data_IF_593595245353
#
_entry.id   IF_593595245353
#
_cell.length_a   1.000
_cell.length_b   1.000
_cell.length_c   1.000
_cell.angle_alpha   90.00
_cell.angle_beta   90.00
_cell.angle_gamma   90.00
#
_symmetry.space_group_name_H-M   'P 1'
#
loop_
_entity.id
_entity.type
_entity.pdbx_description
1 polymer ?
#
# COMPACT_ATOMS: atom_id res chain seq x y z
N UNK A 1 35.47 -24.02 -77.54
CA UNK A 1 35.53 -22.43 -77.06
C UNK A 1 34.74 -21.64 -76.25
N UNK A 2 35.46 -21.90 -74.87
CA UNK A 2 36.34 -20.98 -74.02
C UNK A 2 35.52 -19.88 -73.57
N UNK A 3 35.36 -19.94 -72.35
CA UNK A 3 35.23 -18.78 -71.14
C UNK A 3 34.21 -18.76 -70.58
N UNK A 4 34.55 -18.15 -69.13
CA UNK A 4 34.98 -17.90 -68.79
C UNK A 4 34.66 -17.98 -67.04
N UNK A 5 35.45 -18.54 -65.93
CA UNK A 5 35.27 -18.29 -64.36
C UNK A 5 35.07 -16.92 -63.89
N UNK A 6 34.33 -17.00 -63.12
CA UNK A 6 34.38 -15.75 -61.50
C UNK A 6 33.88 -16.10 -60.80
N UNK A 7 34.59 -16.07 -59.39
CA UNK A 7 33.83 -16.90 -58.18
C UNK A 7 33.42 -15.21 -57.91
N UNK A 8 32.39 -15.20 -56.80
CA UNK A 8 32.64 -14.13 -55.55
C UNK A 8 31.78 -15.04 -53.99
N UNK A 9 32.65 -15.12 -53.35
CA UNK A 9 32.35 -14.53 -52.46
C UNK A 9 31.57 -15.12 -51.48
N UNK A 10 31.49 -15.49 -50.47
CA UNK A 10 30.80 -15.75 -48.76
C UNK A 10 30.63 -14.11 -47.86
N UNK A 11 29.54 -14.01 -48.06
CA UNK A 11 29.48 -12.87 -47.03
C UNK A 11 28.78 -13.01 -45.74
N UNK A 12 29.32 -13.78 -44.88
CA UNK A 12 28.42 -13.47 -43.49
C UNK A 12 28.39 -12.47 -42.88
N UNK A 13 26.89 -12.23 -42.67
CA UNK A 13 26.63 -10.97 -42.04
C UNK A 13 26.45 -11.60 -40.34
N UNK A 14 27.52 -10.95 -39.65
CA UNK A 14 27.31 -10.75 -38.33
C UNK A 14 26.50 -10.19 -38.06
N UNK A 15 25.31 -10.36 -37.34
CA UNK A 15 24.36 -9.13 -37.10
C UNK A 15 25.05 -8.95 -35.65
N UNK A 16 25.68 -8.13 -34.96
CA UNK A 16 25.16 -7.54 -33.74
C UNK A 16 24.22 -7.42 -32.62
N UNK A 17 24.59 -8.28 -31.37
CA UNK A 17 23.87 -8.48 -30.83
C UNK A 17 23.75 -7.56 -29.83
N UNK A 18 22.39 -6.37 -30.39
CA UNK A 18 22.63 -5.62 -29.23
C UNK A 18 22.61 -5.79 -27.57
N UNK A 19 23.61 -5.77 -27.04
CA UNK A 19 23.68 -5.93 -25.38
C UNK A 19 22.39 -4.68 -25.20
N UNK A 20 21.33 -5.46 -24.84
CA UNK A 20 20.08 -4.52 -24.27
C UNK A 20 21.01 -4.43 -22.58
N UNK A 21 21.27 -3.27 -22.78
CA UNK A 21 21.66 -2.81 -21.15
C UNK A 21 20.57 -2.70 -19.83
N UNK A 22 20.09 -3.78 -19.25
CA UNK A 22 19.08 -4.12 -18.62
C UNK A 22 18.74 -2.49 -18.07
N UNK A 23 18.08 -2.09 -18.19
CA UNK A 23 16.97 -1.13 -17.59
C UNK A 23 17.27 -1.45 -15.56
N UNK A 24 17.92 -0.74 -15.00
CA UNK A 24 17.87 -1.29 -13.62
C UNK A 24 16.49 -0.71 -13.68
N UNK A 25 15.34 -1.69 -13.01
CA UNK A 25 14.16 -1.17 -12.98
C UNK A 25 14.43 -0.64 -11.68
N UNK A 26 13.81 0.42 -11.10
CA UNK A 26 13.60 1.50 -9.82
C UNK A 26 13.19 0.57 -8.92
N UNK A 27 14.06 0.54 -7.96
CA UNK A 27 13.40 -0.37 -6.87
C UNK A 27 12.06 0.22 -6.24
N UNK A 28 11.28 -0.31 -6.40
CA UNK A 28 9.90 0.06 -5.90
C UNK A 28 10.35 1.02 -4.62
N UNK A 29 9.41 1.96 -4.41
CA UNK A 29 9.37 2.77 -3.18
C UNK A 29 8.01 2.09 -2.18
N UNK A 30 7.64 1.68 -0.91
CA UNK A 30 6.88 1.41 -0.08
C UNK A 30 6.79 2.41 1.09
N UNK A 31 5.69 3.19 1.62
CA UNK A 31 5.67 4.15 2.13
C UNK A 31 5.02 3.58 3.23
N UNK A 32 5.98 3.34 4.73
CA UNK A 32 5.60 3.24 6.17
C UNK A 32 4.97 4.06 6.57
N UNK A 33 3.52 4.20 6.90
CA UNK A 33 2.80 5.42 8.00
C UNK A 33 3.16 4.75 9.57
N UNK A 34 4.15 6.11 10.02
CA UNK A 34 4.18 6.00 11.62
C UNK A 34 3.56 7.02 12.28
N UNK A 35 3.03 6.58 13.68
CA UNK A 35 2.81 7.24 14.73
C UNK A 35 0.90 6.85 15.11
N UNK A 36 0.54 7.85 15.84
CA UNK A 36 -0.67 7.55 16.68
C UNK A 36 -1.98 7.98 15.76
N UNK A 37 -2.80 7.02 15.42
CA UNK A 37 -4.28 7.93 14.57
C UNK A 37 -5.09 8.27 15.54
N UNK A 38 -5.84 9.61 15.27
CA UNK A 38 -6.57 10.50 16.22
C UNK A 38 -7.35 11.12 15.30
N UNK A 39 -8.56 11.50 15.92
CA UNK A 39 -9.62 12.11 15.15
C UNK A 39 -8.74 13.67 14.26
N UNK A 40 -7.37 14.08 14.43
CA UNK A 40 -7.34 15.17 13.39
C UNK A 40 -6.75 14.46 12.29
N UNK A 41 -5.91 13.41 12.56
CA UNK A 41 -4.91 13.04 11.21
C UNK A 41 -5.90 11.82 10.67
N UNK A 42 -6.64 11.04 11.02
CA UNK A 42 -7.52 10.22 10.54
C UNK A 42 -8.19 10.05 8.89
N UNK A 43 -8.19 11.19 8.79
CA UNK A 43 -8.93 11.46 6.76
C UNK A 43 -7.73 11.61 6.30
N UNK A 44 -6.59 11.88 6.60
CA UNK A 44 -5.49 11.84 5.91
C UNK A 44 -4.67 10.28 5.79
N UNK A 45 -4.91 9.55 7.18
CA UNK A 45 -4.89 7.98 6.41
C UNK A 45 -5.41 7.21 5.48
N UNK A 46 -7.11 7.59 5.91
CA UNK A 46 -8.04 7.35 4.69
C UNK A 46 -7.65 7.60 3.48
N UNK A 47 -7.29 8.32 3.04
CA UNK A 47 -7.04 9.08 1.73
C UNK A 47 -5.74 8.23 1.31
N UNK A 48 -4.49 8.39 2.18
CA UNK A 48 -3.70 7.57 2.05
C UNK A 48 -4.00 5.66 1.59
N UNK A 49 -5.10 4.79 2.59
CA UNK A 49 -4.76 4.14 1.94
C UNK A 49 -5.81 4.07 0.91
N UNK A 50 -6.75 4.69 0.62
CA UNK A 50 -7.61 4.90 -0.39
C UNK A 50 -6.48 5.13 -2.23
N UNK A 51 -5.76 5.69 -2.04
CA UNK A 51 -5.36 5.70 -3.04
C UNK A 51 -4.08 4.96 -3.04
N UNK A 52 -3.80 4.02 -2.00
CA UNK A 52 -2.73 3.13 -2.13
C UNK A 52 -3.78 1.55 -2.20
N UNK A 53 -5.08 1.57 -3.03
CA UNK A 53 -5.68 -0.02 -2.84
C UNK A 53 -4.87 -0.72 -4.25
N UNK A 54 -5.01 -1.85 -4.28
CA UNK A 54 -4.07 -2.95 -4.75
C UNK A 54 -2.83 -2.65 -4.86
N UNK A 55 -2.04 -1.57 -3.75
CA UNK A 55 -0.53 -1.60 -3.59
C UNK A 55 -0.12 -2.03 -2.12
N UNK A 56 0.96 -2.20 -2.01
CA UNK A 56 1.94 -3.11 -0.56
C UNK A 56 2.13 -1.33 0.19
N UNK A 57 1.68 -1.45 1.53
CA UNK A 57 1.92 0.11 2.27
C UNK A 57 2.82 -0.47 3.48
N UNK A 58 3.49 0.20 4.45
CA UNK A 58 4.10 -0.17 5.48
C UNK A 58 2.76 0.52 6.72
N UNK A 59 2.49 -0.02 7.72
CA UNK A 59 1.54 0.62 8.79
C UNK A 59 2.63 0.31 10.03
N UNK A 60 2.63 1.18 11.07
CA UNK A 60 3.28 1.34 12.30
C UNK A 60 2.49 2.11 12.64
N UNK A 61 1.12 2.10 13.16
CA UNK A 61 0.38 2.85 13.84
C UNK A 61 -0.26 2.15 14.66
N UNK A 62 -0.57 3.05 15.49
CA UNK A 62 -1.87 2.49 16.88
C UNK A 62 -3.09 3.89 16.77
N UNK A 63 -4.44 2.64 17.47
CA UNK A 63 -5.50 3.28 17.95
C UNK A 63 -6.16 3.44 19.01
N UNK A 64 -6.43 4.16 19.55
CA UNK A 64 -7.28 4.35 20.80
C UNK A 64 -8.10 3.05 20.89
N UNK A 65 -8.34 1.84 21.99
CA UNK A 65 -9.38 1.14 21.66
C UNK A 65 -10.69 1.85 22.29
N UNK A 66 -11.73 1.78 21.58
CA UNK A 66 -13.05 2.56 21.47
C UNK A 66 -14.13 1.91 21.10
N UNK A 67 -15.20 1.48 22.11
CA UNK A 67 -16.55 1.02 21.38
C UNK A 67 -17.40 2.04 22.39
N UNK A 68 -17.64 2.99 21.46
CA UNK A 68 -18.80 3.85 21.39
C UNK A 68 -19.01 4.96 20.86
N UNK A 69 -20.02 5.06 19.65
CA UNK A 69 -20.60 5.69 18.71
C UNK A 69 -21.02 7.03 19.17
N UNK A 70 -19.43 8.08 19.03
CA UNK A 70 -19.73 9.25 19.30
C UNK A 70 -19.53 9.83 18.16
N UNK A 71 -20.16 10.73 17.32
CA UNK A 71 -20.02 11.37 16.51
C UNK A 71 -18.80 12.78 16.25
N UNK A 72 -18.11 12.26 15.12
CA UNK A 72 -16.75 13.14 15.01
C UNK A 72 -15.59 12.57 15.79
N UNK A 73 -15.42 11.42 16.84
CA UNK A 73 -14.55 10.65 17.23
C UNK A 73 -14.07 9.24 16.31
N UNK A 74 -13.02 8.91 15.92
CA UNK A 74 -12.46 7.72 15.35
C UNK A 74 -13.06 6.99 16.97
N UNK A 75 -13.34 5.98 16.05
CA UNK A 75 -13.62 4.48 17.10
C UNK A 75 -12.59 3.41 16.36
N UNK A 76 -12.11 2.67 17.15
CA UNK A 76 -11.70 1.33 16.76
C UNK A 76 -11.53 0.42 17.96
N UNK A 77 -12.59 -1.18 16.93
CA UNK A 77 -12.39 -2.13 18.15
C UNK A 77 -12.39 -3.20 17.27
N UNK A 78 -12.81 -4.44 18.13
CA UNK A 78 -12.71 -5.95 17.19
C UNK A 78 -14.67 -6.41 17.13
N UNK A 79 -14.46 -6.41 16.04
CA UNK A 79 -16.31 -7.02 16.10
C UNK A 79 -15.36 -8.86 15.60
N UNK A 80 -15.45 -9.73 16.69
CA UNK A 80 -15.21 -10.68 16.29
C UNK A 80 -14.16 -11.27 16.46
N UNK A 81 -13.06 -11.44 15.01
CA UNK A 81 -12.04 -11.48 14.67
C UNK A 81 -11.59 -10.47 14.03
N UNK A 82 -12.16 -9.39 13.34
CA UNK A 82 -12.27 -8.12 12.61
C UNK A 82 -12.18 -7.13 13.28
N UNK A 83 -10.89 -6.23 13.01
CA UNK A 83 -10.66 -5.08 13.53
C UNK A 83 -11.49 -4.32 13.07
N UNK A 84 -11.81 -2.97 13.45
CA UNK A 84 -13.35 -1.92 12.40
C UNK A 84 -12.50 -1.17 12.78
N UNK A 85 -12.11 0.19 12.31
CA UNK A 85 -12.47 1.59 12.42
C UNK A 85 -12.56 2.54 11.54
N UNK A 86 -13.22 3.53 12.10
CA UNK A 86 -13.52 4.39 11.11
C UNK A 86 -14.33 5.99 11.63
N UNK A 87 -14.87 7.00 11.70
CA UNK A 87 -14.99 8.11 12.00
C UNK A 87 -16.51 8.41 11.60
N UNK A 88 -17.57 8.43 12.80
CA UNK A 88 -18.96 8.42 12.60
C UNK A 88 -19.23 10.10 12.27
N UNK A 89 -19.54 10.42 11.39
CA UNK A 89 -20.71 11.57 11.15
C UNK A 89 -20.99 11.86 9.77
N UNK A 90 -21.33 12.90 9.37
CA UNK A 90 -22.54 13.32 7.87
C UNK A 90 -21.23 12.98 6.41
N UNK A 91 -19.95 13.04 7.11
CA UNK A 91 -18.40 13.00 6.12
C UNK A 91 -18.08 11.51 5.98
N UNK A 92 -18.67 10.44 6.55
CA UNK A 92 -18.39 9.25 7.33
C UNK A 92 -18.27 8.21 5.89
N UNK A 93 -16.78 8.70 4.85
CA UNK A 93 -17.29 7.75 3.44
C UNK A 93 -16.35 6.43 3.56
N UNK A 94 -15.61 5.95 4.54
CA UNK A 94 -14.85 4.69 4.65
C UNK A 94 -14.81 4.53 5.94
N UNK A 95 -14.44 3.05 6.14
CA UNK A 95 -13.96 2.22 6.87
C UNK A 95 -13.07 1.06 6.63
N UNK A 96 -11.77 1.18 7.87
CA UNK A 96 -10.33 0.30 7.73
C UNK A 96 -10.83 -1.03 8.51
N UNK A 97 -11.00 -1.93 7.55
CA UNK A 97 -10.66 -2.88 8.07
C UNK A 97 -9.83 -4.10 8.41
N UNK A 98 -9.56 -4.51 8.95
CA UNK A 98 -8.04 -5.86 8.96
C UNK A 98 -8.66 -7.18 9.95
N UNK A 99 -8.69 -8.52 9.41
CA UNK A 99 -8.04 -9.34 10.35
C UNK A 99 -7.38 -10.36 11.06
N UNK A 100 -6.12 -9.67 10.44
CA UNK A 100 -4.95 -10.12 10.78
C UNK A 100 -3.43 -8.62 11.40
N UNK A 101 -2.35 -9.04 11.28
CA UNK A 101 -1.48 -8.02 11.48
C UNK A 101 -1.83 -6.68 12.66
N UNK A 102 -2.76 -6.99 13.45
CA UNK A 102 -3.26 -5.72 14.36
C UNK A 102 -2.93 -6.65 15.84
N UNK A 103 -2.62 -5.62 16.92
CA UNK A 103 -2.46 -6.72 18.76
C UNK A 103 -3.26 -5.41 19.57
N UNK A 104 -3.71 -5.84 19.98
CA UNK A 104 -4.15 -5.01 21.51
C UNK A 104 -3.25 -4.91 22.05
N UNK A 105 -2.36 -3.76 22.81
CA UNK A 105 -1.19 -3.32 23.69
C UNK A 105 -1.91 -2.24 24.59
N UNK A 106 -1.74 -2.26 25.44
CA UNK A 106 -2.64 -1.07 26.83
C UNK A 106 -3.62 -0.42 26.21
N UNK A 107 -4.50 -0.54 25.90
CA UNK A 107 -5.49 0.18 25.16
C UNK A 107 -5.48 0.66 23.63
N UNK A 108 -4.26 -0.03 23.39
CA UNK A 108 -4.64 0.45 21.47
C UNK A 108 -4.38 -0.42 20.64
N UNK A 109 -4.99 -0.73 19.83
CA UNK A 109 -4.83 -1.28 18.73
C UNK A 109 -3.48 -0.70 17.48
N UNK A 110 -2.51 -1.95 18.05
CA UNK A 110 -1.38 -2.04 17.47
C UNK A 110 -0.99 -2.10 16.40
N UNK A 111 -0.66 -2.07 15.04
CA UNK A 111 -0.11 -2.27 13.87
C UNK A 111 0.66 -2.12 13.15
N UNK A 112 1.75 -3.48 13.04
CA UNK A 112 3.37 -3.00 12.86
C UNK A 112 3.72 -4.41 11.92
N UNK A 113 3.54 -3.83 10.49
CA UNK A 113 4.33 -4.55 9.37
C UNK A 113 3.56 -3.92 8.12
N UNK A 114 3.30 -4.84 6.86
CA UNK A 114 2.83 -4.68 5.69
C UNK A 114 1.31 -5.11 5.61
N UNK A 115 0.71 -4.29 4.50
CA UNK A 115 -0.56 -4.47 4.02
C UNK A 115 -0.84 -4.17 2.97
N UNK A 116 -1.30 -5.41 1.84
CA UNK A 116 -2.25 -5.17 0.78
C UNK A 116 -2.88 -4.49 0.82
N UNK A 117 -3.76 -3.34 0.49
CA UNK A 117 -5.09 -2.59 0.61
C UNK A 117 -5.84 -3.07 -0.40
N UNK A 118 -7.08 -3.55 -0.15
CA UNK A 118 -7.87 -3.83 -0.89
C UNK A 118 -9.63 -3.16 -0.99
N UNK A 119 -9.72 -2.74 -1.80
CA UNK A 119 -11.08 -1.91 -1.46
C UNK A 119 -12.11 -3.59 -1.14
N UNK A 120 -12.83 -3.07 -0.33
CA UNK A 120 -13.68 -4.40 0.48
C UNK A 120 -15.21 -4.22 0.12
N UNK A 121 -15.47 -2.81 -0.68
CA UNK A 121 -16.66 -2.87 -1.35
C UNK A 121 -17.75 -1.76 -0.65
N UNK A 122 -19.07 -1.24 -1.16
CA UNK A 122 -19.34 -0.56 -0.58
C UNK A 122 -20.90 -0.99 -0.06
N UNK A 123 -21.02 -0.17 0.96
CA UNK A 123 -22.16 -0.81 2.13
C UNK A 123 -22.74 0.55 2.97
N UNK A 124 -24.16 0.88 2.12
CA UNK A 124 -24.79 1.68 2.63
C UNK A 124 -24.14 3.47 2.45
N UNK A 125 -23.73 3.42 1.55
CA UNK A 125 -22.96 4.95 1.18
C UNK A 125 -21.19 4.43 1.79
N UNK A 126 -21.22 3.61 2.51
CA UNK A 126 -19.65 3.34 3.37
C UNK A 126 -18.96 2.52 2.44
N UNK A 127 -17.81 2.82 1.82
CA UNK A 127 -16.57 2.23 1.64
C UNK A 127 -16.00 1.15 2.45
N UNK A 128 -15.37 0.32 2.08
CA UNK A 128 -14.73 -0.23 3.26
C UNK A 128 -13.23 -0.77 2.39
N UNK A 129 -12.24 -0.63 3.04
CA UNK A 129 -10.98 -0.76 2.67
C UNK A 129 -10.16 -1.99 4.36
N UNK A 130 -9.87 -3.24 3.33
CA UNK A 130 -9.27 -4.03 3.75
C UNK A 130 -8.05 -4.15 3.90
N UNK A 131 -7.09 -4.70 4.83
CA UNK A 131 -6.43 -4.19 5.29
C UNK A 131 -5.76 -6.15 5.47
N UNK A 132 -4.81 -6.57 4.31
CA UNK A 132 -4.19 -8.39 4.08
C UNK A 132 -2.80 -8.16 4.39
N UNK A 133 -2.51 -8.32 5.92
CA UNK A 133 -0.85 -8.82 6.59
C UNK A 133 -0.05 -9.75 5.38
N UNK A 134 0.86 -8.63 5.18
CA UNK A 134 2.16 -9.46 3.78
C UNK A 134 3.52 -9.13 4.89
N UNK A 135 3.87 -11.05 4.40
CA UNK A 135 5.02 -11.39 5.07
C UNK A 135 6.13 -10.44 5.03
N UNK A 136 6.75 -9.93 6.09
CA UNK A 136 8.07 -8.73 6.13
C UNK A 136 9.23 -9.71 5.46
N UNK A 137 9.28 -10.77 5.52
CA UNK A 137 9.93 -11.92 4.52
C UNK A 137 10.15 -11.24 2.90
N UNK A 138 9.22 -11.65 2.61
CA UNK A 138 8.32 -10.80 1.05
C UNK A 138 8.95 -9.36 0.78
N UNK A 139 8.52 -8.70 1.56
CA UNK A 139 9.17 -7.16 1.05
C UNK A 139 10.76 -7.20 1.11
N UNK A 140 11.23 -7.55 1.99
CA UNK A 140 13.07 -7.58 2.29
C UNK A 140 13.29 -8.14 1.06
N UNK A 141 12.94 -9.11 0.55
CA UNK A 141 13.19 -10.29 -0.61
C UNK A 141 12.78 -9.33 -1.80
N UNK A 142 11.75 -8.09 -1.64
CA UNK A 142 11.88 -7.82 -3.20
C UNK A 142 12.62 -6.54 -3.66
N UNK A 143 13.69 -6.49 -2.61
CA UNK A 143 14.34 -5.13 -3.03
C UNK A 143 13.74 -3.75 -3.22
N UNK A 144 13.01 -3.76 -2.97
CA UNK A 144 11.97 -2.10 -2.07
C UNK A 144 12.59 -1.65 -0.62
N UNK A 145 12.64 -0.06 -1.47
CA UNK A 145 12.63 0.54 -0.72
C UNK A 145 11.88 1.29 0.40
N UNK A 146 11.75 0.96 2.03
CA UNK A 146 11.05 1.60 2.56
C UNK A 146 11.23 2.97 3.15
N UNK A 147 10.10 3.84 3.22
CA UNK A 147 10.38 5.02 3.51
C UNK A 147 9.56 5.29 4.44
N UNK A 148 9.53 5.69 5.53
CA UNK A 148 8.92 6.34 6.58
C UNK A 148 8.30 7.72 6.69
N UNK A 149 7.12 7.47 7.16
CA UNK A 149 6.23 9.07 6.97
C UNK A 149 5.62 8.68 8.32
N UNK A 150 5.72 10.15 8.87
CA UNK A 150 4.79 10.67 9.98
C UNK A 150 3.22 10.65 9.47
N UNK A 151 2.34 10.07 10.38
CA UNK A 151 1.47 10.18 10.13
C UNK A 151 0.25 11.85 9.98
N UNK A 152 1.03 12.10 11.02
CA UNK A 152 0.51 13.88 10.66
C UNK A 152 1.13 14.78 9.70
N UNK A 153 1.93 14.76 9.21
CA UNK A 153 2.46 15.20 7.71
C UNK A 153 2.06 14.59 6.46
N UNK A 154 0.78 13.52 6.64
CA UNK A 154 0.40 13.51 5.15
C UNK A 154 -0.57 14.27 5.24
N UNK A 155 -0.47 14.74 3.64
CA UNK A 155 -1.34 15.60 3.45
C UNK A 155 -2.45 15.57 2.87
N UNK A 156 -3.92 15.98 3.72
CA UNK A 156 -5.23 15.88 3.56
C UNK A 156 -5.52 16.39 2.54
N UNK A 157 -5.06 16.67 1.57
CA UNK A 157 -5.33 17.62 0.32
C UNK A 157 -5.13 16.30 -0.50
N UNK A 158 -4.65 15.16 -0.54
CA UNK A 158 -4.75 14.02 -1.44
C UNK A 158 -6.11 13.45 -1.53
N UNK A 159 -6.80 13.59 -0.39
CA UNK A 159 -8.26 13.36 -0.21
C UNK A 159 -9.13 13.92 -1.61
N UNK A 160 -9.12 14.24 -2.14
CA UNK A 160 -9.47 15.58 -2.89
C UNK A 160 -9.23 15.30 -4.77
N UNK A 161 -8.81 14.45 -5.08
CA UNK A 161 -8.30 14.47 -6.68
C UNK A 161 -9.79 13.37 -7.60
#
# INVERSE_FOLDING_TARGET
MTGFRRAFLALLLLSPVALQTGTAAAAAVIHRVNGTVTDDNFAALEGFLSDSVDSIVGLKVSFEDGSGSRDGQVQAYVDGEMFVTYKPGPDMETEIVATQGHSLQHGFHVFDGFFLVKYGGMNQGISSLSLQAVDEAQILLSGARVEDVEIDVLDPAIVKR
#
